data_IF_358644616007
#
_entry.id   IF_358644616007
#
_cell.length_a   1.000
_cell.length_b   1.000
_cell.length_c   1.000
_cell.angle_alpha   90.00
_cell.angle_beta   90.00
_cell.angle_gamma   90.00
#
_symmetry.space_group_name_H-M   'P 1'
#
loop_
_entity.id
_entity.type
_entity.pdbx_description
1 polymer ?
#
# COMPACT_ATOMS: atom_id res chain seq x y z
N UNK A 1 -1.66 14.70 -0.81
CA UNK A 1 -0.18 14.50 -1.58
C UNK A 1 0.78 13.77 -0.74
N UNK A 2 1.17 12.35 -1.40
CA UNK A 2 2.22 11.99 -0.44
C UNK A 2 3.36 12.67 -0.65
N UNK A 3 4.30 12.78 1.01
CA UNK A 3 5.58 13.36 0.38
C UNK A 3 6.70 12.51 0.43
N UNK A 4 8.16 12.54 0.40
CA UNK A 4 9.15 11.30 0.33
C UNK A 4 9.12 11.37 1.88
N UNK A 5 9.21 12.24 2.78
CA UNK A 5 9.04 11.48 3.91
C UNK A 5 8.25 10.84 4.81
N UNK A 6 6.82 11.03 3.86
CA UNK A 6 6.13 9.42 4.65
C UNK A 6 6.23 8.71 4.16
N UNK A 7 7.14 8.23 3.04
CA UNK A 7 7.40 6.93 2.20
C UNK A 7 8.17 6.07 3.36
N UNK A 8 7.73 4.62 4.77
CA UNK A 8 8.21 3.97 5.01
C UNK A 8 8.52 2.49 4.56
N UNK A 9 9.15 2.12 5.48
CA UNK A 9 9.13 0.65 5.27
C UNK A 9 7.76 -0.01 5.38
N UNK A 10 7.54 -0.91 4.71
CA UNK A 10 5.76 -1.56 4.42
C UNK A 10 5.17 -0.56 3.93
N UNK A 11 5.06 0.53 3.61
CA UNK A 11 4.48 1.02 2.99
C UNK A 11 3.77 0.49 1.88
N UNK A 12 2.53 0.50 1.27
CA UNK A 12 2.20 0.13 -0.20
C UNK A 12 1.70 1.57 -1.48
N UNK A 13 2.87 1.81 -1.92
CA UNK A 13 3.31 2.35 -2.81
C UNK A 13 2.14 2.37 -4.35
N UNK A 14 1.89 3.41 -5.23
CA UNK A 14 1.46 3.16 -6.30
C UNK A 14 2.09 4.25 -6.94
N UNK A 15 2.08 4.45 -8.30
CA UNK A 15 3.12 5.18 -9.41
C UNK A 15 4.38 5.03 -9.42
N UNK A 16 5.25 3.84 -8.69
CA UNK A 16 6.65 3.55 -8.78
C UNK A 16 6.74 2.47 -9.94
N UNK A 17 5.80 2.00 -10.32
CA UNK A 17 5.83 1.22 -11.52
C UNK A 17 4.45 1.32 -12.29
N UNK A 18 4.64 1.23 -13.25
CA UNK A 18 2.97 1.16 -13.85
C UNK A 18 1.95 0.79 -13.88
N UNK A 19 0.95 0.48 -13.63
CA UNK A 19 -0.47 -0.03 -12.82
C UNK A 19 -0.11 -0.77 -11.90
N UNK A 20 1.23 -0.80 -11.23
CA UNK A 20 1.24 -1.87 -9.94
C UNK A 20 1.45 -1.17 -8.55
N UNK A 21 0.87 -1.92 -7.56
CA UNK A 21 1.24 -1.17 -6.23
C UNK A 21 2.29 -2.14 -5.83
N UNK A 22 3.46 -1.06 -5.37
CA UNK A 22 4.58 -2.07 -4.77
C UNK A 22 4.71 -1.61 -3.63
N UNK A 23 5.40 -2.73 -2.64
CA UNK A 23 5.46 -2.68 -1.16
C UNK A 23 7.36 -1.94 -0.90
N UNK A 24 7.08 -1.25 -0.45
CA UNK A 24 8.42 -0.28 -0.06
C UNK A 24 9.07 -1.79 1.24
N UNK A 25 10.30 -1.91 1.17
CA UNK A 25 11.20 -2.76 2.09
C UNK A 25 11.91 -1.93 2.48
N UNK A 26 12.73 -1.05 2.25
CA UNK A 26 13.70 -0.43 2.80
C UNK A 26 13.62 1.21 2.24
N UNK A 27 14.00 2.46 2.40
CA UNK A 27 14.00 3.76 2.37
C UNK A 27 15.69 4.37 2.86
N UNK A 28 16.25 4.61 1.52
CA UNK A 28 17.51 5.22 2.15
C UNK A 28 17.32 7.03 1.59
N UNK A 29 17.15 8.12 2.54
CA UNK A 29 17.85 9.27 2.15
C UNK A 29 18.77 9.44 1.10
N UNK A 30 18.80 10.30 0.42
CA UNK A 30 19.95 11.10 -0.63
C UNK A 30 19.83 12.19 -0.42
N UNK A 31 20.53 13.24 0.02
CA UNK A 31 20.53 14.59 0.95
C UNK A 31 18.77 14.78 0.81
N UNK A 32 18.66 16.38 0.89
CA UNK A 32 17.71 17.06 0.95
C UNK A 32 16.41 16.36 0.05
N UNK A 33 16.81 15.97 -1.12
CA UNK A 33 15.42 16.42 -2.17
C UNK A 33 15.52 15.10 -2.91
N UNK A 34 15.93 13.95 -2.68
CA UNK A 34 15.62 12.31 -3.04
C UNK A 34 16.00 11.49 -2.22
N UNK A 35 15.20 10.15 -2.43
CA UNK A 35 14.75 9.46 -1.32
C UNK A 35 15.14 7.90 -2.54
N UNK A 36 15.94 7.34 -2.04
CA UNK A 36 16.51 6.02 -2.90
C UNK A 36 15.22 5.04 -2.06
N UNK A 37 14.57 4.21 -2.62
CA UNK A 37 13.28 3.28 -2.14
C UNK A 37 13.97 1.67 -2.93
N UNK A 38 14.20 0.66 -2.07
CA UNK A 38 14.19 -0.47 -2.20
C UNK A 38 12.35 -0.76 -2.01
N UNK A 39 11.72 -2.06 -3.54
CA UNK A 39 10.83 -2.21 -2.97
C UNK A 39 10.36 -3.63 -3.55
N UNK A 40 9.06 -4.18 -3.26
CA UNK A 40 8.95 -5.58 -4.06
C UNK A 40 7.97 -5.28 -4.96
N UNK A 41 7.89 -5.69 -6.23
CA UNK A 41 6.86 -5.90 -6.83
C UNK A 41 6.19 -7.09 -6.35
N UNK A 42 4.61 -7.26 -6.92
CA UNK A 42 3.65 -8.30 -6.76
C UNK A 42 4.08 -9.41 -7.25
N UNK A 43 4.98 -9.61 -8.50
CA UNK A 43 5.84 -10.90 -8.97
C UNK A 43 6.89 -11.36 -7.92
N UNK A 44 6.82 -10.84 -6.71
CA UNK A 44 7.68 -11.18 -5.50
C UNK A 44 9.72 -10.50 -5.92
N UNK A 45 9.61 -9.97 -6.93
CA UNK A 45 11.20 -8.97 -7.36
C UNK A 45 10.97 -7.69 -6.28
N UNK A 46 12.69 -7.51 -5.99
CA UNK A 46 13.05 -6.80 -5.47
C UNK A 46 13.72 -5.82 -6.13
N UNK A 47 13.16 -4.26 -6.31
CA UNK A 47 13.79 -3.73 -7.38
C UNK A 47 14.49 -2.54 -6.27
N UNK A 48 15.39 -1.60 -7.28
CA UNK A 48 15.70 0.04 -6.71
C UNK A 48 15.14 1.03 -7.37
N UNK A 49 14.81 2.18 -6.57
CA UNK A 49 14.94 3.13 -7.41
C UNK A 49 14.76 4.73 -6.89
N UNK A 50 15.63 5.61 -7.66
CA UNK A 50 15.78 6.96 -6.67
C UNK A 50 14.53 7.62 -7.43
N UNK A 51 13.69 8.33 -6.39
CA UNK A 51 12.85 8.90 -6.50
C UNK A 51 12.99 10.66 -5.72
N UNK A 52 12.94 11.88 -6.42
CA UNK A 52 12.71 13.40 -6.70
C UNK A 52 11.24 13.49 -5.94
N UNK A 53 11.78 15.24 -5.44
CA UNK A 53 10.65 15.80 -5.17
C UNK A 53 9.65 16.15 -6.04
N UNK A 54 10.43 16.22 -7.10
CA UNK A 54 9.32 16.64 -8.24
C UNK A 54 8.32 14.68 -8.97
N UNK A 55 8.77 14.36 -8.22
CA UNK A 55 7.67 12.94 -8.41
C UNK A 55 7.10 12.41 -7.66
N UNK A 56 6.60 13.47 -6.35
CA UNK A 56 5.40 13.27 -5.40
C UNK A 56 4.50 13.43 -6.01
N UNK A 57 4.29 14.39 -7.15
CA UNK A 57 2.74 14.37 -7.26
C UNK A 57 2.24 13.00 -8.66
N UNK A 58 3.11 12.05 -8.94
CA UNK A 58 3.10 11.03 -9.89
C UNK A 58 2.79 9.71 -8.59
N UNK A 59 3.01 10.38 -7.48
CA UNK A 59 2.90 8.89 -6.37
C UNK A 59 1.56 9.33 -5.47
N UNK A 60 1.47 7.94 -4.57
CA UNK A 60 0.39 7.64 -3.91
C UNK A 60 0.30 6.43 -3.10
N UNK A 61 -0.14 6.57 -1.85
CA UNK A 61 -0.23 5.40 -0.64
C UNK A 61 -1.10 4.85 -1.34
N UNK A 62 -0.92 3.32 -1.33
CA UNK A 62 -2.13 2.41 -2.07
C UNK A 62 -2.71 2.35 -0.67
N UNK A 63 -3.99 2.73 -0.51
CA UNK A 63 -5.16 2.42 0.46
C UNK A 63 -4.69 0.74 1.21
N UNK A 64 -4.53 0.63 1.84
CA UNK A 64 -4.20 -1.01 2.37
C UNK A 64 -6.43 -1.32 2.42
N UNK A 65 -7.04 -1.06 1.02
CA UNK A 65 -7.89 -1.91 1.37
C UNK A 65 -8.32 -2.88 1.38
N UNK A 66 -9.00 -3.86 2.61
CA UNK A 66 -9.04 -5.13 1.97
C UNK A 66 -10.06 -5.10 1.18
N UNK A 67 -9.79 -5.68 -0.07
CA UNK A 67 -11.36 -5.83 -1.05
C UNK A 67 -12.50 -6.76 -1.12
N UNK A 68 -11.99 -7.34 0.25
CA UNK A 68 -13.35 -8.11 0.67
C UNK A 68 -12.77 -7.59 2.10
N UNK A 69 -12.95 -6.61 3.36
CA UNK A 69 -13.72 -6.52 4.42
C UNK A 69 -14.75 -7.03 4.54
N UNK A 70 -15.10 -8.31 5.13
CA UNK A 70 -16.98 -8.16 5.94
C UNK A 70 -16.62 -6.69 6.78
N UNK A 71 -17.30 -5.91 5.90
CA UNK A 71 -17.50 -4.85 7.08
C UNK A 71 -19.24 -4.75 7.03
N UNK A 72 -19.72 -5.85 7.62
CA UNK A 72 -21.36 -6.16 8.13
C UNK A 72 -21.74 -6.01 9.17
N UNK A 73 -22.74 -5.34 9.64
CA UNK A 73 -23.43 -5.22 11.08
C UNK A 73 -23.42 -6.51 11.90
N UNK A 74 -22.37 -6.60 12.66
CA UNK A 74 -22.35 -8.11 13.86
C UNK A 74 -23.42 -8.17 14.07
N UNK A 75 -24.68 -7.78 14.44
CA UNK A 75 -25.88 -8.08 14.90
C UNK A 75 -26.29 -8.86 13.52
N UNK A 76 -26.49 -7.97 12.31
CA UNK A 76 -27.06 -9.18 11.02
C UNK A 76 -26.51 -10.19 11.03
N UNK A 77 -25.19 -9.94 10.93
CA UNK A 77 -24.31 -11.74 10.64
C UNK A 77 -25.22 -12.49 11.52
N UNK A 78 -25.03 -12.67 12.94
CA UNK A 78 -25.35 -12.89 14.20
C UNK A 78 -26.83 -13.96 13.71
N UNK A 79 -27.74 -12.68 12.95
CA UNK A 79 -28.79 -13.43 12.99
C UNK A 79 -29.01 -14.06 11.93
N UNK A 80 -28.22 -14.18 10.91
CA UNK A 80 -27.95 -14.71 9.72
C UNK A 80 -27.35 -16.44 9.99
N UNK A 81 -26.17 -15.90 10.95
CA UNK A 81 -25.60 -17.18 11.60
C UNK A 81 -26.91 -18.12 12.22
N UNK A 82 -27.62 -17.60 13.11
CA UNK A 82 -28.73 -18.11 13.81
C UNK A 82 -30.12 -18.93 12.97
N UNK A 83 -29.84 -17.99 11.71
CA UNK A 83 -30.87 -18.85 10.53
C UNK A 83 -30.28 -19.95 9.79
N UNK A 84 -29.14 -19.55 9.73
CA UNK A 84 -28.89 -21.09 9.22
C UNK A 84 -28.52 -22.39 10.27
N UNK A 85 -28.77 -22.45 11.69
CA UNK A 85 -28.55 -23.11 12.22
C UNK A 85 -29.47 -24.03 12.35
N UNK A 86 -30.95 -23.54 12.10
CA UNK A 86 -32.19 -23.70 12.38
C UNK A 86 -32.80 -24.38 10.47
N UNK A 87 -31.80 -24.88 9.95
CA UNK A 87 -32.12 -25.02 8.77
C UNK A 87 -31.76 -26.72 8.59
#
# INVERSE_FOLDING_TARGET
>A
MLRLEDIKKDAAINGIEPGEVVRIVTTEPVGENALTVYYKTADGRVKEQMLFRSSEASLSLAEAGRPWAFDAPGEEFKLAAEAYRID
#
